data_IF_672364763000
#
_entry.id   IF_672364763000
#
_cell.length_a   1.000
_cell.length_b   1.000
_cell.length_c   1.000
_cell.angle_alpha   90.00
_cell.angle_beta   90.00
_cell.angle_gamma   90.00
#
_symmetry.space_group_name_H-M   'P 1'
#
loop_
_entity.id
_entity.type
_entity.pdbx_description
1 polymer ?
#
# COMPACT_ATOMS: atom_id res chain seq x y z
N UNK A 1 7.84 -1.34 -13.81
CA UNK A 1 7.29 -1.17 -14.85
C UNK A 1 7.42 -2.89 -15.39
N UNK A 2 6.49 -2.55 -15.90
CA UNK A 2 6.49 -4.22 -17.07
C UNK A 2 6.47 -3.88 -18.28
N UNK A 3 7.13 -4.24 -18.81
CA UNK A 3 6.92 -4.20 -20.81
C UNK A 3 6.20 -6.08 -21.34
N UNK A 4 5.82 -5.11 -22.52
CA UNK A 4 4.97 -5.78 -23.16
C UNK A 4 5.79 -5.83 -24.33
N UNK A 5 6.55 -6.61 -24.69
CA UNK A 5 7.59 -6.34 -25.79
C UNK A 5 6.66 -7.24 -27.22
N UNK A 6 5.53 -7.66 -27.25
CA UNK A 6 4.93 -7.59 -28.46
C UNK A 6 4.08 -6.60 -28.93
N UNK A 7 3.01 -5.46 -27.91
CA UNK A 7 2.84 -4.09 -28.13
C UNK A 7 3.82 -3.24 -27.99
N UNK A 8 5.04 -3.20 -27.71
CA UNK A 8 6.07 -1.78 -27.40
C UNK A 8 5.60 -0.87 -26.77
N UNK A 9 4.94 -1.92 -25.56
CA UNK A 9 3.67 -0.59 -24.09
C UNK A 9 4.82 -1.29 -22.94
N UNK A 10 5.11 0.40 -22.33
CA UNK A 10 5.81 0.25 -20.43
C UNK A 10 4.00 0.42 -19.61
N UNK A 11 4.31 -0.77 -19.10
CA UNK A 11 3.47 0.07 -17.95
C UNK A 11 3.45 0.15 -16.50
N UNK A 12 3.73 1.35 -16.66
CA UNK A 12 4.33 1.81 -15.12
C UNK A 12 2.83 1.83 -13.71
N UNK A 13 2.81 0.94 -12.73
CA UNK A 13 1.70 0.53 -12.41
C UNK A 13 2.43 0.97 -10.73
N UNK A 14 1.44 1.77 -9.79
CA UNK A 14 1.86 2.02 -9.01
C UNK A 14 0.75 1.42 -7.80
N UNK A 15 1.18 0.43 -7.10
CA UNK A 15 0.25 -0.75 -6.69
C UNK A 15 -0.26 -0.10 -5.09
N UNK A 16 -1.39 0.28 -3.98
CA UNK A 16 -2.13 0.55 -3.30
C UNK A 16 -3.50 -0.18 -2.85
N UNK A 17 -3.22 -0.21 -1.56
CA UNK A 17 -4.54 -1.43 -0.74
C UNK A 17 -5.41 -0.76 -1.08
N UNK A 18 -6.14 0.63 -0.77
CA UNK A 18 -7.33 1.25 -1.08
C UNK A 18 -7.23 2.43 -1.52
N UNK A 19 -8.51 3.21 -1.88
CA UNK A 19 -8.39 4.37 -2.66
C UNK A 19 -7.73 5.70 -1.70
N UNK A 20 -8.05 5.39 -0.21
CA UNK A 20 -7.70 6.71 0.50
C UNK A 20 -6.36 6.76 0.83
N UNK A 21 -5.39 6.12 0.43
CA UNK A 21 -4.01 5.98 0.49
C UNK A 21 -2.59 7.10 0.44
N UNK A 22 -3.16 8.21 -0.17
CA UNK A 22 -2.36 9.70 -0.69
C UNK A 22 -2.71 10.54 0.39
N UNK A 23 -1.48 11.74 0.76
CA UNK A 23 -1.83 12.67 1.08
C UNK A 23 -1.30 13.93 -0.49
N UNK A 24 -1.68 14.94 -0.44
CA UNK A 24 -1.45 15.92 -1.53
C UNK A 24 0.17 15.43 -2.09
N UNK A 25 0.76 15.40 -1.19
CA UNK A 25 2.41 15.95 -1.71
C UNK A 25 3.06 14.23 -1.99
N UNK A 26 2.27 13.11 -1.26
CA UNK A 26 2.83 11.64 -2.05
C UNK A 26 2.02 11.72 -3.53
N UNK A 27 0.89 12.25 -3.65
CA UNK A 27 0.47 12.06 -5.09
C UNK A 27 0.74 12.67 -5.74
N UNK A 28 1.77 14.28 -5.52
CA UNK A 28 2.19 15.04 -6.72
C UNK A 28 3.52 14.25 -7.08
N UNK A 29 4.30 13.98 -5.83
CA UNK A 29 5.25 13.19 -6.23
C UNK A 29 4.84 11.77 -6.97
N UNK A 30 4.03 10.73 -6.87
CA UNK A 30 3.39 9.70 -8.01
C UNK A 30 3.32 10.28 -8.92
N UNK A 31 2.65 11.25 -9.44
CA UNK A 31 2.61 12.62 -10.46
C UNK A 31 3.89 12.69 -11.66
N UNK A 32 4.81 13.56 -10.13
CA UNK A 32 6.17 13.28 -11.00
C UNK A 32 7.04 11.98 -11.52
N UNK A 33 6.80 11.19 -10.85
CA UNK A 33 7.60 9.95 -11.13
C UNK A 33 7.11 9.56 -12.19
N UNK A 34 5.39 9.34 -12.33
CA UNK A 34 5.15 8.95 -13.69
C UNK A 34 5.79 10.04 -15.03
N UNK A 35 5.10 11.31 -15.10
CA UNK A 35 6.08 11.89 -15.78
C UNK A 35 7.49 11.64 -16.30
N UNK A 36 8.69 11.52 -15.29
CA UNK A 36 9.84 11.16 -15.43
C UNK A 36 9.92 9.56 -16.43
N UNK A 37 9.31 8.72 -16.07
CA UNK A 37 8.92 7.44 -16.96
C UNK A 37 8.56 7.76 -17.85
N UNK A 38 7.47 8.20 -17.80
CA UNK A 38 6.94 8.57 -19.27
C UNK A 38 7.97 8.95 -20.51
N UNK A 39 8.75 10.05 -20.20
CA UNK A 39 10.08 10.48 -21.04
C UNK A 39 10.87 9.72 -21.22
N UNK A 40 11.56 8.75 -20.46
CA UNK A 40 12.27 7.38 -20.41
C UNK A 40 11.95 6.69 -21.69
N UNK A 41 10.65 6.39 -21.55
CA UNK A 41 9.49 5.57 -22.46
C UNK A 41 9.48 6.06 -24.01
N UNK A 42 9.24 7.41 -23.48
CA UNK A 42 9.20 8.38 -25.51
C UNK A 42 10.81 8.08 -25.65
N UNK A 43 11.78 8.53 -25.13
CA UNK A 43 13.25 8.02 -25.77
C UNK A 43 13.46 6.70 -26.23
N UNK A 44 12.91 5.74 -25.44
CA UNK A 44 12.85 3.95 -25.81
C UNK A 44 12.02 4.21 -26.96
N UNK A 45 10.78 5.09 -27.38
CA UNK A 45 9.75 4.93 -28.60
C UNK A 45 8.90 3.73 -28.49
N UNK A 46 8.46 3.44 -27.23
CA UNK A 46 7.56 2.73 -26.27
C UNK A 46 6.13 3.06 -26.20
N UNK A 47 5.33 2.82 -26.49
CA UNK A 47 4.48 3.50 -25.41
C UNK A 47 3.86 3.24 -24.45
N UNK A 48 3.63 4.23 -23.86
CA UNK A 48 3.04 4.25 -22.14
C UNK A 48 2.16 4.60 -21.22
N UNK A 49 1.52 3.39 -20.67
CA UNK A 49 0.61 3.46 -20.19
C UNK A 49 1.09 3.37 -18.22
N UNK A 50 0.34 4.51 -17.57
CA UNK A 50 0.53 4.59 -15.95
C UNK A 50 -1.32 4.51 -15.47
N UNK A 51 -0.98 3.38 -14.55
CA UNK A 51 -1.99 3.24 -13.67
C UNK A 51 -1.75 3.67 -11.96
N UNK A 52 -2.62 4.18 -11.30
CA UNK A 52 -2.57 3.80 -9.89
C UNK A 52 -3.54 2.89 -9.43
N UNK A 53 -3.34 1.71 -9.07
CA UNK A 53 -4.21 0.07 -9.21
C UNK A 53 -4.62 0.13 -7.60
N UNK A 54 -5.73 0.54 -7.25
CA UNK A 54 -6.45 -0.36 -5.80
C UNK A 54 -6.70 -1.59 -5.50
N UNK A 55 -5.50 -2.09 -4.86
CA UNK A 55 -6.24 -3.65 -4.70
C UNK A 55 -7.74 -4.17 -4.25
N UNK A 56 -8.05 -3.10 -3.67
CA UNK A 56 -9.87 -3.34 -2.93
C UNK A 56 -10.13 -1.67 -2.86
N UNK A 57 -12.01 -1.64 -2.68
CA UNK A 57 -12.56 -0.48 -2.79
C UNK A 57 -13.19 0.32 -4.16
N UNK A 58 -13.74 1.29 -4.34
CA UNK A 58 -14.80 1.35 -5.13
C UNK A 58 -14.40 2.84 -5.42
N UNK A 59 -13.86 3.03 -7.17
CA UNK A 59 -13.71 4.34 -7.40
C UNK A 59 -14.31 4.49 -8.82
N UNK A 60 -15.55 5.54 -8.38
CA UNK A 60 -15.89 6.52 -9.34
C UNK A 60 -15.02 7.19 -10.34
N UNK A 61 -15.09 7.30 -11.68
CA UNK A 61 -14.65 7.64 -12.46
C UNK A 61 -15.38 9.17 -12.51
N UNK A 62 -14.42 10.00 -12.04
CA UNK A 62 -14.83 11.61 -11.59
C UNK A 62 -15.19 12.28 -13.05
N UNK A 63 -15.01 12.32 -13.43
CA UNK A 63 -15.33 12.63 -15.03
C UNK A 63 -15.34 14.69 -15.42
N UNK A 64 -14.97 15.26 -14.32
CA UNK A 64 -14.93 16.33 -14.57
C UNK A 64 -13.20 17.07 -13.57
N UNK A 65 -12.60 16.37 -14.27
CA UNK A 65 -11.05 16.62 -14.05
C UNK A 65 -10.30 16.87 -15.24
N UNK A 66 -9.00 17.79 -15.04
CA UNK A 66 -8.46 17.81 -16.29
C UNK A 66 -8.05 16.33 -16.36
N UNK A 67 -7.54 15.76 -18.03
CA UNK A 67 -6.93 14.82 -18.33
C UNK A 67 -5.99 14.53 -17.58
N UNK A 68 -5.50 13.29 -16.88
CA UNK A 68 -4.44 12.87 -16.46
C UNK A 68 -3.86 12.11 -17.06
N UNK A 69 -2.19 12.18 -17.24
CA UNK A 69 -1.94 10.94 -17.84
C UNK A 69 -1.30 9.26 -17.36
N UNK A 70 -2.67 9.23 -16.36
CA UNK A 70 -2.21 8.44 -15.71
C UNK A 70 -4.11 7.46 -15.74
N UNK A 71 -4.42 6.46 -15.41
CA UNK A 71 -5.64 5.74 -14.53
C UNK A 71 -5.56 5.46 -13.51
N UNK A 72 -7.05 5.53 -13.09
CA UNK A 72 -7.35 5.12 -11.60
C UNK A 72 -7.86 4.07 -11.24
N UNK A 73 -7.60 2.60 -11.02
CA UNK A 73 -8.53 1.61 -11.24
C UNK A 73 -8.18 1.00 -9.63
N UNK A 74 -9.73 0.67 -9.33
CA UNK A 74 -10.22 0.03 -8.20
C UNK A 74 -10.86 -1.52 -7.96
N UNK A 75 -10.45 -2.43 -7.39
CA UNK A 75 -10.93 -3.61 -6.94
C UNK A 75 -10.80 -4.06 -8.49
N UNK A 76 -12.64 -4.51 -8.48
CA UNK A 76 -12.43 -5.66 -9.73
C UNK A 76 -11.91 -5.33 -11.45
N UNK A 77 -12.08 -4.05 -11.46
CA UNK A 77 -11.33 -3.23 -12.37
C UNK A 77 -9.82 -3.07 -12.41
N UNK A 78 -9.20 -2.90 -11.36
CA UNK A 78 -7.70 -2.85 -11.88
C UNK A 78 -7.21 -4.37 -11.44
N UNK A 79 -7.94 -5.30 -11.18
CA UNK A 79 -7.54 -6.65 -10.98
C UNK A 79 -7.71 -7.32 -12.68
N UNK A 80 -8.94 -6.96 -13.08
CA UNK A 80 -9.38 -7.45 -14.82
C UNK A 80 -8.00 -6.36 -15.88
N UNK A 81 -8.15 -5.45 -15.45
CA UNK A 81 -7.03 -5.16 -16.24
C UNK A 81 -5.64 -5.68 -15.80
N UNK A 82 -4.71 -6.15 -15.06
CA UNK A 82 -3.84 -6.41 -14.84
C UNK A 82 -3.71 -8.10 -15.47
N UNK A 83 -5.25 -8.74 -15.40
CA UNK A 83 -5.06 -9.96 -15.61
C UNK A 83 -5.65 -10.86 -16.72
N UNK A 84 -6.79 -10.04 -17.08
CA UNK A 84 -7.75 -9.96 -18.27
C UNK A 84 -8.55 -10.97 -17.75
N UNK A 85 -8.51 -10.79 -16.28
CA UNK A 85 -9.92 -11.84 -15.85
C UNK A 85 -10.70 -10.98 -14.76
N UNK A 86 -11.91 -10.84 -14.91
CA UNK A 86 -13.28 -10.36 -14.42
C UNK A 86 -13.44 -10.64 -13.03
N UNK A 87 -13.62 -11.64 -12.85
CA UNK A 87 -13.50 -12.27 -11.58
C UNK A 87 -12.16 -12.84 -10.58
N UNK A 88 -10.65 -12.36 -10.92
CA UNK A 88 -9.90 -12.55 -10.61
C UNK A 88 -9.86 -12.14 -8.85
N UNK A 89 -10.15 -11.03 -8.65
CA UNK A 89 -10.35 -10.12 -7.72
C UNK A 89 -11.18 -11.22 -6.70
N UNK A 90 -12.06 -12.52 -6.77
CA UNK A 90 -12.94 -13.10 -6.12
C UNK A 90 -11.77 -14.53 -6.25
N UNK A 91 -11.41 -14.85 -7.27
CA UNK A 91 -10.21 -15.77 -7.29
C UNK A 91 -9.19 -15.36 -5.48
N UNK A 92 -9.05 -13.97 -5.75
CA UNK A 92 -7.78 -14.10 -4.37
C UNK A 92 -8.52 -14.14 -3.09
N UNK A 93 -8.97 -13.75 -3.16
CA UNK A 93 -10.06 -14.60 -1.72
C UNK A 93 -10.09 -15.79 -1.36
N UNK A 94 -10.90 -16.41 -2.58
CA UNK A 94 -11.03 -17.58 -2.55
C UNK A 94 -9.78 -18.63 -2.41
N UNK A 95 -8.71 -18.11 -3.16
CA UNK A 95 -7.36 -18.84 -2.94
C UNK A 95 -7.08 -18.78 -2.02
N UNK A 96 -6.93 -17.78 -1.08
CA UNK A 96 -6.87 -17.40 0.47
C UNK A 96 -7.41 -18.11 1.62
N UNK A 97 -9.01 -18.43 1.08
CA UNK A 97 -9.74 -19.80 1.69
C UNK A 97 -9.87 -19.41 3.36
N UNK A 98 -9.27 -20.92 3.97
CA UNK A 98 -9.51 -20.70 5.29
C UNK A 98 -7.99 -20.96 5.71
N UNK A 99 -6.81 -20.58 4.62
CA UNK A 99 -5.27 -20.14 4.88
C UNK A 99 -5.07 -19.79 6.48
N UNK A 100 -5.79 -18.45 6.70
CA UNK A 100 -5.57 -17.57 7.88
C UNK A 100 -5.84 -18.34 9.06
N UNK A 101 -7.32 -18.70 8.51
CA UNK A 101 -7.32 -19.58 10.64
C UNK A 101 -6.84 -20.56 10.90
N UNK A 102 -5.61 -20.95 9.66
CA UNK A 102 -4.42 -22.32 10.37
C UNK A 102 -3.58 -21.32 11.21
N UNK A 103 -3.38 -19.92 10.58
CA UNK A 103 -1.70 -19.51 11.22
C UNK A 103 -2.34 -18.74 12.34
N UNK A 104 -3.74 -18.41 12.83
CA UNK A 104 -4.10 -17.62 13.68
C UNK A 104 -4.02 -18.07 15.48
N UNK A 105 -3.39 -19.15 15.96
CA UNK A 105 -3.12 -19.68 16.56
C UNK A 105 -1.19 -19.38 16.95
N UNK A 106 -0.72 -19.86 16.09
CA UNK A 106 0.74 -18.98 15.85
C UNK A 106 0.40 -17.46 15.32
N UNK A 107 0.00 -16.97 15.27
CA UNK A 107 0.31 -15.40 15.30
C UNK A 107 -0.20 -15.39 16.47
N UNK A 108 -1.17 -15.63 17.50
CA UNK A 108 -2.17 -15.06 18.49
C UNK A 108 -0.72 -15.06 19.73
N UNK A 109 -0.01 -16.30 19.95
CA UNK A 109 0.99 -16.91 20.82
C UNK A 109 2.55 -15.56 20.30
N UNK A 110 2.64 -15.69 18.83
CA UNK A 110 3.39 -14.93 18.82
C UNK A 110 3.18 -12.95 19.39
N UNK A 111 2.63 -12.71 18.79
CA UNK A 111 1.93 -11.71 18.98
C UNK A 111 1.92 -11.51 20.56
N UNK A 112 1.60 -11.94 21.22
CA UNK A 112 1.40 -12.49 22.71
C UNK A 112 2.75 -12.39 23.54
N UNK A 113 3.49 -13.25 22.74
CA UNK A 113 4.93 -12.63 23.01
C UNK A 113 5.79 -11.41 23.12
N UNK A 114 5.56 -10.86 22.36
CA UNK A 114 5.77 -9.74 21.33
C UNK A 114 5.25 -8.28 22.61
N UNK A 115 4.29 -8.57 22.94
CA UNK A 115 3.69 -7.68 23.29
C UNK A 115 3.65 -7.90 24.99
N UNK A 116 4.30 -8.92 25.46
CA UNK A 116 4.58 -8.94 26.93
C UNK A 116 5.87 -8.38 27.33
N UNK A 117 6.38 -8.57 25.95
CA UNK A 117 7.71 -8.11 26.06
C UNK A 117 8.02 -7.23 25.75
N UNK A 118 7.55 -6.10 25.41
CA UNK A 118 7.25 -4.61 24.77
C UNK A 118 6.77 -4.26 26.39
N UNK A 119 5.78 -4.60 26.57
CA UNK A 119 5.37 -3.97 28.08
C UNK A 119 5.98 -3.98 29.07
N UNK A 120 6.88 -5.59 29.11
CA UNK A 120 7.93 -5.38 30.12
C UNK A 120 9.22 -4.24 30.00
N UNK A 121 9.21 -4.43 28.40
CA UNK A 121 10.52 -3.24 28.59
C UNK A 121 9.96 -1.84 28.74
N UNK A 122 8.70 -1.55 28.36
CA UNK A 122 8.02 0.10 28.89
C UNK A 122 7.97 -0.18 30.22
N UNK A 123 7.29 -0.89 30.85
CA UNK A 123 7.38 -0.72 32.34
C UNK A 123 8.64 -0.78 33.36
N UNK A 124 9.57 -1.63 32.83
CA UNK A 124 11.09 -1.14 33.23
C UNK A 124 11.78 0.18 32.73
N UNK A 125 11.38 0.51 31.74
CA UNK A 125 12.00 2.19 31.55
C UNK A 125 11.14 3.38 32.04
N UNK A 126 10.02 3.24 31.77
CA UNK A 126 8.73 4.10 32.13
C UNK A 126 7.97 4.45 33.04
N UNK A 127 7.61 3.46 33.83
CA UNK A 127 6.95 3.35 34.65
C UNK A 127 7.58 3.70 36.48
N UNK A 128 6.89 4.07 37.47
CA UNK A 128 7.57 4.47 38.35
C UNK A 128 7.10 2.95 39.43
N UNK A 129 7.21 2.82 40.64
CA UNK A 129 7.24 1.46 41.70
C UNK A 129 6.08 1.49 42.08
N UNK A 130 4.92 2.45 41.93
CA UNK A 130 3.77 2.42 41.73
C UNK A 130 2.81 2.07 41.08
N UNK A 131 3.80 1.89 39.54
CA UNK A 131 2.65 0.88 38.89
C UNK A 131 2.22 2.28 37.45
N UNK A 132 2.38 3.65 37.89
CA UNK A 132 1.83 4.94 36.83
C UNK A 132 2.94 5.15 36.54
N UNK A 133 3.06 5.45 35.01
CA UNK A 133 3.85 6.12 34.49
C UNK A 133 4.69 7.07 34.45
N UNK A 134 6.05 7.27 34.41
CA UNK A 134 7.05 8.45 34.10
C UNK A 134 6.76 9.19 33.38
N UNK A 135 5.78 10.00 32.86
CA UNK A 135 5.35 10.98 32.04
C UNK A 135 6.63 11.68 31.55
N UNK A 136 7.52 12.57 32.37
CA UNK A 136 9.15 13.37 32.27
C UNK A 136 9.64 12.59 31.45
N UNK A 137 9.92 11.12 32.30
CA UNK A 137 11.66 10.29 31.72
C UNK A 137 10.66 9.57 30.56
N UNK A 138 9.58 9.24 30.18
CA UNK A 138 8.87 9.01 28.61
C UNK A 138 9.49 10.00 27.78
N UNK A 139 8.81 11.47 27.73
CA UNK A 139 9.21 12.60 27.17
C UNK A 139 10.34 13.14 26.67
N UNK A 140 11.05 12.82 28.04
CA UNK A 140 12.71 13.18 28.09
C UNK A 140 13.06 12.03 26.88
N UNK A 141 13.51 11.24 26.97
CA UNK A 141 13.56 9.81 26.30
C UNK A 141 13.48 9.95 24.72
N UNK A 142 12.17 10.64 24.70
CA UNK A 142 11.58 10.71 23.00
C UNK A 142 11.76 11.64 22.02
N UNK A 143 12.03 12.60 23.08
CA UNK A 143 12.12 14.25 22.58
C UNK A 143 13.15 14.81 23.49
N UNK A 144 13.91 14.64 24.39
CA UNK A 144 14.88 15.58 25.05
C UNK A 144 16.07 15.59 24.05
N UNK A 145 17.05 16.69 24.29
CA UNK A 145 18.39 16.81 23.70
C UNK A 145 19.26 15.94 23.83
#
# INVERSE_FOLDING_TARGET
MIQDDNSNTIYAIAVKSGPSVFNADSKKRQEQNFMAASKLAQQAKARYEAYIGYCYGKKKDSGRGKPKMYQELAGKQFWAELTGDEDFYIKIITFMGTMPEQYVASYKESYNKAANRLIREFSNSFCKEDGTIDWEKLVEFNSGD
#
